data_IF_344662232442
#
_entry.id   IF_344662232442
#
_cell.length_a   1.000
_cell.length_b   1.000
_cell.length_c   1.000
_cell.angle_alpha   90.00
_cell.angle_beta   90.00
_cell.angle_gamma   90.00
#
_symmetry.space_group_name_H-M   'P 1'
#
loop_
_entity.id
_entity.type
_entity.pdbx_description
1 polymer ?
#
# COMPACT_ATOMS: atom_id res chain seq x y z
N UNK A 1 10.52 3.41 -9.22
CA UNK A 1 10.39 2.25 -9.64
C UNK A 1 9.62 1.66 -8.54
N UNK A 2 10.89 1.10 -7.64
CA UNK A 2 11.13 -0.09 -6.79
C UNK A 2 9.50 0.10 -5.90
N UNK A 3 9.27 1.58 -5.29
CA UNK A 3 8.11 1.89 -4.26
C UNK A 3 6.80 1.59 -4.67
N UNK A 4 6.62 1.94 -6.11
CA UNK A 4 5.46 2.16 -6.96
C UNK A 4 5.19 0.25 -7.28
N UNK A 5 6.37 -0.82 -7.28
CA UNK A 5 6.49 -2.06 -7.23
C UNK A 5 5.75 -2.50 -5.92
N UNK A 6 6.24 -1.89 -5.20
CA UNK A 6 5.30 -2.38 -3.74
C UNK A 6 3.71 -1.91 -3.91
N UNK A 7 3.88 -1.03 -3.94
CA UNK A 7 2.19 -0.06 -3.57
C UNK A 7 1.20 -1.53 -4.90
N UNK A 8 1.92 -1.50 -5.90
CA UNK A 8 1.11 -2.48 -6.96
C UNK A 8 0.65 -4.15 -6.34
N UNK A 9 2.19 -4.56 -5.60
CA UNK A 9 2.03 -5.96 -4.64
C UNK A 9 1.42 -5.76 -3.33
N UNK A 10 1.26 -4.63 -2.85
CA UNK A 10 0.39 -4.34 -1.85
C UNK A 10 -0.94 -4.70 -2.07
N UNK A 11 -1.45 -4.43 -3.01
CA UNK A 11 -2.70 -3.81 -3.87
C UNK A 11 -3.33 -5.38 -4.56
N UNK A 12 -2.51 -6.25 -5.17
CA UNK A 12 -2.29 -7.82 -5.62
C UNK A 12 -3.03 -8.42 -4.03
N UNK A 13 -1.68 -8.53 -3.10
CA UNK A 13 -2.15 -8.68 -2.00
C UNK A 13 -3.67 -8.69 -1.27
N UNK A 14 -3.91 -7.86 -1.24
CA UNK A 14 -5.15 -7.36 -0.65
C UNK A 14 -6.06 -7.58 -1.21
N UNK A 15 -6.14 -7.54 -2.87
CA UNK A 15 -7.15 -8.25 -3.85
C UNK A 15 -7.55 -9.63 -3.97
N UNK A 16 -5.95 -10.50 -3.94
CA UNK A 16 -6.36 -11.57 -3.79
C UNK A 16 -7.10 -12.55 -2.49
N UNK A 17 -6.41 -11.64 -1.15
CA UNK A 17 -6.77 -12.04 -0.08
C UNK A 17 -8.50 -11.96 0.37
N UNK A 18 -8.86 -11.04 -0.25
CA UNK A 18 -10.80 -10.53 -0.42
C UNK A 18 -11.21 -11.58 -0.94
N UNK A 19 -10.08 -11.53 -2.49
CA UNK A 19 -11.06 -13.02 -3.61
C UNK A 19 -11.14 -14.17 -2.79
N UNK A 20 -9.70 -14.71 -2.05
CA UNK A 20 -9.78 -16.12 -1.09
C UNK A 20 -11.13 -15.78 0.06
N UNK A 21 -11.46 -14.79 0.04
CA UNK A 21 -12.16 -14.64 1.28
C UNK A 21 -13.66 -14.71 1.30
N UNK A 22 -13.73 -14.42 -0.04
CA UNK A 22 -15.52 -14.64 -0.79
C UNK A 22 -15.27 -16.04 -1.31
N UNK A 23 -14.58 -16.52 -1.80
CA UNK A 23 -14.65 -17.85 -2.24
C UNK A 23 -14.60 -19.11 -1.24
N UNK A 24 -14.67 -18.59 -0.04
CA UNK A 24 -14.39 -19.54 1.48
C UNK A 24 -13.37 -20.72 1.05
N UNK A 25 -12.14 -20.25 0.73
CA UNK A 25 -10.62 -21.03 0.19
C UNK A 25 -10.18 -21.23 1.56
N UNK A 26 -9.87 -19.66 2.34
CA UNK A 26 -9.03 -19.73 3.25
C UNK A 26 -9.91 -19.41 4.49
N UNK A 27 -10.60 -19.26 4.64
CA UNK A 27 -11.51 -18.84 6.40
C UNK A 27 -10.80 -17.21 6.56
N UNK A 28 -10.32 -17.94 7.92
CA UNK A 28 -10.01 -16.65 9.11
C UNK A 28 -8.60 -16.32 8.32
N UNK A 29 -7.94 -16.96 7.27
CA UNK A 29 -6.53 -16.59 6.55
C UNK A 29 -6.68 -15.48 5.36
N UNK A 30 -7.64 -15.19 5.09
CA UNK A 30 -8.36 -14.05 4.45
C UNK A 30 -8.45 -12.75 4.75
N UNK A 31 -8.85 -12.80 6.18
CA UNK A 31 -8.87 -11.75 6.74
C UNK A 31 -7.45 -10.51 7.22
N UNK A 32 -5.92 -11.72 7.79
CA UNK A 32 -5.04 -11.99 7.69
C UNK A 32 -4.31 -10.91 6.23
N UNK A 33 -4.37 -11.68 5.40
CA UNK A 33 -3.88 -11.64 4.05
C UNK A 33 -4.68 -10.00 3.79
N UNK A 34 -6.06 -9.38 3.62
CA UNK A 34 -5.95 -8.28 3.64
C UNK A 34 -5.60 -7.44 4.47
N UNK A 35 -5.38 -7.46 5.81
CA UNK A 35 -4.74 -6.78 6.97
C UNK A 35 -3.25 -5.97 6.34
N UNK A 36 -2.75 -7.15 5.91
CA UNK A 36 -1.33 -7.60 5.35
C UNK A 36 -1.31 -6.22 4.38
N UNK A 37 -1.93 -6.17 3.11
CA UNK A 37 -2.02 -5.59 2.01
C UNK A 37 -2.66 -4.37 1.90
N UNK A 38 -3.37 -3.84 3.24
CA UNK A 38 -3.79 -2.73 4.10
C UNK A 38 -2.83 -2.02 4.40
N UNK A 39 -1.93 -3.09 5.65
CA UNK A 39 -0.97 -2.48 6.23
C UNK A 39 0.16 -1.40 5.11
N UNK A 40 0.72 -2.46 3.82
CA UNK A 40 1.59 -2.20 3.31
C UNK A 40 1.40 -1.11 2.43
N UNK A 41 0.11 -1.23 1.94
CA UNK A 41 -0.49 0.31 1.19
C UNK A 41 -0.18 1.30 1.74
N UNK A 42 -0.55 1.65 3.40
CA UNK A 42 -0.69 2.65 3.86
C UNK A 42 0.79 3.15 4.10
N UNK A 43 1.48 1.97 4.64
CA UNK A 43 3.13 2.65 5.05
C UNK A 43 3.35 3.18 3.41
N UNK A 44 3.25 2.59 2.54
CA UNK A 44 3.62 3.23 1.03
C UNK A 44 2.88 4.36 0.83
N UNK A 45 1.66 4.47 1.04
CA UNK A 45 1.02 5.82 1.03
C UNK A 45 1.61 6.91 2.00
N UNK A 46 1.79 6.76 3.10
CA UNK A 46 2.49 7.39 3.97
C UNK A 46 4.05 8.06 3.34
N UNK A 47 4.84 6.97 2.62
CA UNK A 47 6.03 7.56 2.08
C UNK A 47 5.76 8.52 0.50
N UNK A 48 4.89 8.29 0.06
CA UNK A 48 4.56 9.29 -1.41
C UNK A 48 4.23 10.40 -0.63
N UNK A 49 2.80 10.34 0.51
CA UNK A 49 2.88 11.74 1.02
C UNK A 49 3.93 12.37 1.67
N UNK A 50 5.10 11.55 2.24
CA UNK A 50 6.05 12.41 2.67
C UNK A 50 7.05 13.37 1.49
N UNK A 51 7.28 11.57 0.75
CA UNK A 51 7.96 12.82 -0.57
C UNK A 51 7.29 13.86 -1.24
N UNK A 52 5.93 13.64 -0.87
CA UNK A 52 4.96 15.09 -1.65
C UNK A 52 4.77 16.01 -0.84
N UNK A 53 5.18 16.21 -0.14
CA UNK A 53 5.20 17.25 1.42
C UNK A 53 6.63 17.79 1.60
N UNK A 54 7.82 17.00 1.39
CA UNK A 54 9.17 17.45 1.42
C UNK A 54 9.25 18.18 0.18
N UNK A 55 8.84 17.32 -1.02
CA UNK A 55 9.19 18.36 -2.26
C UNK A 55 8.12 19.47 -2.53
N UNK A 56 7.05 19.42 -1.83
CA UNK A 56 6.75 20.87 -1.62
C UNK A 56 6.77 22.18 -0.53
N UNK A 57 8.20 21.41 -0.01
CA UNK A 57 9.13 22.67 0.91
C UNK A 57 10.41 22.90 0.26
N UNK A 58 10.64 22.37 -0.74
CA UNK A 58 11.81 22.71 -1.22
C UNK A 58 11.88 23.37 -2.55
N UNK A 59 10.95 24.16 -2.65
CA UNK A 59 10.13 25.22 -3.48
C UNK A 59 10.29 26.53 -3.37
N UNK A 60 10.70 26.86 -2.49
CA UNK A 60 10.36 28.07 -1.47
C UNK A 60 11.88 28.23 -0.94
N UNK A 61 13.18 28.34 -1.59
CA UNK A 61 14.33 28.28 -1.22
C UNK A 61 15.21 28.49 -2.02
N UNK A 62 14.33 29.38 -2.93
CA UNK A 62 15.85 30.24 -4.01
C UNK A 62 15.64 31.51 -4.07
N UNK A 63 16.51 32.50 -4.26
CA UNK A 63 16.66 33.94 -3.41
C UNK A 63 15.23 34.90 -4.10
#
# INVERSE_FOLDING_TARGET
MVRLAWFMSAVVVGVLGFDLLLRGWLGDSGWFLIGVGAGIGCAVLGSLAHDALLAGTGDRRLP
#
